data_IF_751410733912
#
_entry.id   IF_751410733912
#
_cell.length_a   1.000
_cell.length_b   1.000
_cell.length_c   1.000
_cell.angle_alpha   90.00
_cell.angle_beta   90.00
_cell.angle_gamma   90.00
#
_symmetry.space_group_name_H-M   'P 1'
#
loop_
_entity.id
_entity.type
_entity.pdbx_description
1 polymer ?
#
# COMPACT_ATOMS: atom_id res chain seq x y z
N UNK A 1 0.66 40.05 31.47
CA UNK A 1 0.96 38.21 31.69
C UNK A 1 -0.49 38.00 30.88
N UNK A 2 -0.01 36.57 29.94
CA UNK A 2 -0.46 35.73 28.63
C UNK A 2 0.02 36.19 27.14
N UNK A 3 1.25 36.36 27.31
CA UNK A 3 1.28 36.13 25.75
C UNK A 3 2.36 34.34 25.44
N UNK A 4 2.81 34.43 26.59
CA UNK A 4 3.43 32.97 26.89
C UNK A 4 2.94 31.31 26.52
N UNK A 5 1.60 31.33 26.46
CA UNK A 5 0.92 30.38 26.22
C UNK A 5 -0.01 29.82 24.69
N UNK A 6 0.32 31.11 24.11
CA UNK A 6 0.24 31.20 22.81
C UNK A 6 0.83 30.51 21.40
N UNK A 7 2.21 30.36 22.10
CA UNK A 7 3.44 30.16 21.32
C UNK A 7 3.45 28.46 21.11
N UNK A 8 3.41 28.08 22.10
CA UNK A 8 3.59 26.55 22.94
C UNK A 8 2.54 25.33 21.63
N UNK A 9 0.98 25.66 21.13
CA UNK A 9 0.02 25.64 20.47
C UNK A 9 0.46 25.27 19.38
N UNK A 10 1.11 26.18 18.85
CA UNK A 10 1.57 26.06 17.51
C UNK A 10 2.79 24.80 16.73
N UNK A 11 3.39 24.61 18.11
CA UNK A 11 4.35 22.88 17.31
C UNK A 11 2.96 22.08 17.96
N UNK A 12 1.57 22.04 17.96
CA UNK A 12 0.92 21.13 18.07
C UNK A 12 0.60 20.51 16.32
N UNK A 13 1.17 19.87 15.95
CA UNK A 13 1.25 19.00 14.85
C UNK A 13 0.46 19.26 13.50
N UNK A 14 0.95 20.08 12.64
CA UNK A 14 1.28 19.75 11.46
C UNK A 14 1.03 18.54 10.67
N UNK A 15 0.45 17.55 10.50
CA UNK A 15 0.88 16.11 10.30
C UNK A 15 0.29 17.18 8.39
N UNK A 16 1.24 17.20 8.31
CA UNK A 16 1.45 17.64 6.58
C UNK A 16 0.89 16.68 5.78
N UNK A 17 0.52 17.05 4.48
CA UNK A 17 0.69 15.88 3.66
C UNK A 17 1.92 15.63 3.36
N UNK A 18 2.95 16.22 3.13
CA UNK A 18 4.34 15.88 3.25
C UNK A 18 4.86 15.10 4.06
N UNK A 19 4.40 14.88 5.71
CA UNK A 19 4.51 14.19 6.65
C UNK A 19 4.12 12.80 6.29
N UNK A 20 2.96 12.60 5.97
CA UNK A 20 2.61 11.84 5.53
C UNK A 20 2.89 10.84 4.12
N UNK A 21 3.36 11.78 3.12
CA UNK A 21 4.04 11.38 2.20
C UNK A 21 5.51 10.70 2.83
N UNK A 22 6.31 11.48 3.42
CA UNK A 22 7.35 10.21 4.04
C UNK A 22 7.11 9.05 4.85
N UNK A 23 6.29 9.27 5.51
CA UNK A 23 5.83 8.48 6.41
C UNK A 23 5.41 7.16 5.32
N UNK A 24 4.93 7.28 4.36
CA UNK A 24 4.15 6.38 3.46
C UNK A 24 5.14 5.66 2.46
N UNK A 25 6.84 6.53 2.18
CA UNK A 25 7.38 6.00 1.32
C UNK A 25 8.36 4.77 2.82
N UNK A 26 8.83 5.17 3.45
CA UNK A 26 8.78 4.89 5.11
C UNK A 26 8.41 3.27 4.97
N UNK A 27 7.17 3.23 4.72
CA UNK A 27 6.38 1.95 5.20
C UNK A 27 6.38 1.24 4.36
N UNK A 28 6.06 1.67 2.65
CA UNK A 28 6.15 1.24 1.09
C UNK A 28 7.78 0.34 1.22
N UNK A 29 8.63 1.05 1.83
CA UNK A 29 10.36 0.22 1.99
C UNK A 29 9.87 -0.71 2.35
N UNK A 30 9.54 -0.72 4.07
CA UNK A 30 9.31 -1.71 5.10
C UNK A 30 8.62 -2.89 4.38
N UNK A 31 7.36 -2.55 4.11
CA UNK A 31 6.85 -3.73 3.36
C UNK A 31 7.83 -4.74 2.02
N UNK A 32 8.06 -3.80 1.11
CA UNK A 32 8.71 -4.23 0.27
C UNK A 32 10.06 -5.11 0.75
N UNK A 33 10.69 -4.97 1.66
CA UNK A 33 11.81 -5.83 2.51
C UNK A 33 11.46 -6.88 2.73
N UNK A 34 10.02 -6.96 3.56
CA UNK A 34 9.74 -8.59 4.10
C UNK A 34 9.61 -9.27 3.36
N UNK A 35 9.16 -9.69 1.65
CA UNK A 35 9.06 -10.51 0.92
C UNK A 35 10.53 -10.88 0.26
N UNK A 36 10.96 -9.66 -0.03
CA UNK A 36 12.64 -9.58 -0.83
C UNK A 36 13.71 -10.56 0.41
N UNK A 37 13.39 -10.32 1.40
CA UNK A 37 14.34 -11.14 2.86
C UNK A 37 14.20 -12.24 2.33
N UNK A 38 12.50 -12.36 2.78
CA UNK A 38 11.56 -14.04 2.52
C UNK A 38 12.10 -14.80 1.45
N UNK A 39 12.33 -14.11 0.86
CA UNK A 39 12.81 -14.43 -0.95
C UNK A 39 13.59 -15.20 -0.87
N UNK A 40 15.00 -14.31 -0.15
CA UNK A 40 16.22 -14.97 -0.23
C UNK A 40 16.45 -15.92 1.03
N UNK A 41 15.56 -16.08 1.86
CA UNK A 41 15.90 -17.34 2.56
C UNK A 41 15.64 -18.47 2.40
N UNK A 42 13.97 -18.36 1.45
CA UNK A 42 13.61 -19.81 1.02
C UNK A 42 14.46 -20.16 -0.60
N UNK A 43 15.43 -19.35 -0.99
CA UNK A 43 16.13 -19.62 -1.87
C UNK A 43 17.79 -20.14 -0.94
N UNK A 44 17.60 -19.72 -0.18
CA UNK A 44 18.49 -20.29 0.22
C UNK A 44 18.67 -22.18 1.06
N UNK A 45 17.50 -21.70 1.60
CA UNK A 45 16.52 -23.50 2.00
C UNK A 45 16.45 -24.35 0.97
N UNK A 46 16.12 -24.05 -0.09
CA UNK A 46 15.51 -24.88 -1.16
C UNK A 46 16.90 -25.10 -2.12
N UNK A 47 17.94 -24.33 -1.97
CA UNK A 47 19.26 -24.09 -3.14
C UNK A 47 18.88 -24.07 -4.62
N UNK A 48 17.86 -23.19 -4.91
CA UNK A 48 17.28 -23.07 -6.42
C UNK A 48 16.96 -24.31 -7.02
N UNK A 49 16.36 -25.14 -5.91
CA UNK A 49 15.78 -26.41 -6.78
C UNK A 49 14.28 -25.86 -7.27
N UNK A 50 13.79 -26.61 -8.43
CA UNK A 50 12.46 -26.51 -9.12
C UNK A 50 12.01 -27.50 -9.28
N UNK A 51 11.86 -28.74 -8.19
CA UNK A 51 11.09 -29.79 -8.63
C UNK A 51 9.48 -30.15 -7.90
N UNK A 52 8.49 -28.94 -7.95
CA UNK A 52 7.69 -29.59 -8.37
C UNK A 52 6.83 -29.07 -9.63
N UNK A 53 5.49 -29.49 -9.98
CA UNK A 53 4.56 -29.74 -10.57
C UNK A 53 3.85 -28.22 -11.04
N UNK A 54 3.85 -27.49 -12.26
CA UNK A 54 3.73 -26.27 -12.27
C UNK A 54 1.96 -26.22 -11.46
N UNK A 55 1.54 -27.19 -11.82
CA UNK A 55 -0.09 -27.19 -11.68
C UNK A 55 -0.79 -27.71 -10.95
N UNK A 56 0.22 -29.21 -10.47
CA UNK A 56 -0.41 -29.99 -9.53
C UNK A 56 -0.67 -29.99 -8.22
N UNK A 57 0.28 -29.03 -8.00
CA UNK A 57 -0.47 -28.65 -6.50
C UNK A 57 -1.00 -27.63 -6.10
N UNK A 58 -2.10 -27.94 -5.55
CA UNK A 58 -3.35 -27.57 -5.31
C UNK A 58 -2.95 -25.49 -4.82
N UNK A 59 -1.71 -25.43 -3.73
CA UNK A 59 -1.38 -24.77 -3.20
C UNK A 59 -1.09 -23.40 -3.91
N UNK A 60 0.14 -24.10 -4.96
CA UNK A 60 0.69 -23.06 -6.20
C UNK A 60 -0.91 -22.72 -6.90
N UNK A 61 -1.54 -23.15 -7.22
CA UNK A 61 -2.56 -22.73 -7.91
C UNK A 61 -3.78 -21.54 -7.22
N UNK A 62 -3.90 -22.23 -6.32
CA UNK A 62 -4.72 -20.29 -5.16
C UNK A 62 -3.42 -19.87 -4.87
N UNK A 63 -2.18 -19.55 -4.74
CA UNK A 63 -1.33 -18.59 -4.17
C UNK A 63 -1.11 -17.79 -5.55
N UNK A 64 -0.92 -18.53 -6.83
CA UNK A 64 -1.37 -17.91 -7.56
C UNK A 64 -2.18 -16.83 -8.37
N UNK A 65 -3.71 -17.62 -8.58
CA UNK A 65 -5.00 -16.86 -8.47
C UNK A 65 -5.41 -15.69 -7.54
N UNK A 66 -4.19 -15.47 -6.01
CA UNK A 66 -4.84 -14.67 -4.90
C UNK A 66 -3.61 -13.60 -5.40
N UNK A 67 -2.42 -13.77 -5.87
CA UNK A 67 -1.34 -12.95 -6.53
C UNK A 67 -2.01 -12.21 -7.75
N UNK A 68 -2.20 -13.11 -8.16
CA UNK A 68 -2.76 -12.03 -9.46
C UNK A 68 -4.34 -11.02 -9.20
N UNK A 69 -5.34 -11.36 -8.43
CA UNK A 69 -6.38 -11.12 -7.99
C UNK A 69 -5.73 -9.59 -7.16
N UNK A 70 -4.90 -9.60 -6.14
CA UNK A 70 -4.22 -8.79 -5.28
C UNK A 70 -3.79 -7.98 -5.98
N UNK A 71 -3.08 -7.70 -7.07
CA UNK A 71 -2.22 -7.80 -8.04
C UNK A 71 -3.55 -6.26 -8.82
N UNK A 72 -4.79 -6.90 -9.13
CA UNK A 72 -5.99 -6.01 -10.10
C UNK A 72 -6.53 -5.22 -8.62
N UNK A 73 -6.69 -5.93 -7.72
CA UNK A 73 -7.22 -5.25 -6.49
C UNK A 73 -6.48 -4.34 -6.30
N UNK A 74 -4.94 -4.05 -6.10
CA UNK A 74 -4.06 -2.96 -5.90
C UNK A 74 -4.72 -1.26 -6.26
N UNK A 75 -4.76 -1.89 -7.59
CA UNK A 75 -5.96 -0.29 -8.26
C UNK A 75 -7.24 0.22 -8.10
N UNK A 76 -7.94 -0.71 -7.45
CA UNK A 76 -9.08 -0.83 -7.59
C UNK A 76 -9.13 -0.53 -5.63
N UNK A 77 -9.02 -0.78 -5.08
CA UNK A 77 -9.15 -0.46 -3.86
C UNK A 77 -9.02 1.29 -3.38
N UNK A 78 -8.21 1.08 -3.30
CA UNK A 78 -7.51 2.67 -3.13
C UNK A 78 -9.13 3.70 -3.25
N UNK A 79 -9.56 3.66 -4.84
CA UNK A 79 -10.26 4.46 -4.79
C UNK A 79 -11.37 4.08 -4.17
N UNK A 80 -11.82 3.03 -3.86
CA UNK A 80 -13.66 2.70 -3.36
C UNK A 80 -12.93 2.94 -2.15
N UNK A 81 -12.42 2.84 -1.04
CA UNK A 81 -11.41 3.32 0.15
C UNK A 81 -11.79 4.99 0.17
N UNK A 82 -11.27 5.59 -0.68
CA UNK A 82 -11.46 7.34 -0.79
C UNK A 82 -12.76 7.76 -1.16
N UNK A 83 -13.67 7.12 -1.79
CA UNK A 83 -14.80 6.84 -2.23
C UNK A 83 -15.69 7.08 -0.96
N UNK A 84 -15.68 5.84 -0.29
CA UNK A 84 -16.42 5.59 1.05
C UNK A 84 -16.41 6.63 2.63
N UNK A 85 -14.58 7.23 2.65
CA UNK A 85 -14.31 8.17 3.17
C UNK A 85 -14.90 9.85 2.86
N UNK A 86 -14.91 10.26 1.57
CA UNK A 86 -15.59 11.08 0.95
C UNK A 86 -16.69 11.11 1.40
N UNK A 87 -17.14 9.70 0.82
CA UNK A 87 -19.21 10.08 1.57
C UNK A 87 -19.33 10.30 2.73
N UNK A 88 -18.90 9.81 4.02
CA UNK A 88 -18.72 9.92 5.13
C UNK A 88 -17.77 11.36 5.89
N UNK A 89 -17.21 12.43 5.05
CA UNK A 89 -17.01 13.51 5.31
C UNK A 89 -17.65 14.34 5.56
N UNK A 90 -17.94 15.18 6.75
CA UNK A 90 -18.57 16.25 7.10
C UNK A 90 -17.33 17.46 6.78
N UNK A 91 -16.47 17.42 7.29
CA UNK A 91 -15.01 18.56 6.21
C UNK A 91 -13.91 17.49 5.58
N UNK A 92 -13.32 18.14 5.33
CA UNK A 92 -12.08 17.82 3.96
C UNK A 92 -10.75 18.53 4.41
N UNK A 93 -10.10 18.64 5.49
CA UNK A 93 -9.52 19.59 5.83
C UNK A 93 -7.88 18.48 5.58
N UNK A 94 -6.52 19.09 5.94
CA UNK A 94 -5.38 18.54 6.00
C UNK A 94 -5.20 17.44 6.46
N UNK A 95 -5.30 17.43 7.59
CA UNK A 95 -5.18 15.86 8.86
C UNK A 95 -5.97 15.08 7.95
N UNK A 96 -7.42 15.59 7.47
CA UNK A 96 -8.29 14.52 6.88
C UNK A 96 -7.77 13.63 5.99
N UNK A 97 -7.38 14.30 5.28
CA UNK A 97 -6.42 14.37 3.54
C UNK A 97 -5.16 13.36 3.98
N UNK A 98 -4.16 14.11 4.69
CA UNK A 98 -2.84 12.87 5.37
C UNK A 98 -3.40 11.64 5.58
N UNK A 99 -4.42 11.36 6.14
CA UNK A 99 -5.02 10.31 7.17
C UNK A 99 -5.45 9.29 6.17
N UNK A 100 -5.89 10.06 5.04
CA UNK A 100 -6.56 9.16 4.03
C UNK A 100 -5.58 8.69 3.02
N UNK A 101 -4.77 9.38 2.18
CA UNK A 101 -3.95 9.40 2.11
C UNK A 101 -2.89 8.03 2.43
N UNK A 102 -2.52 8.42 3.69
CA UNK A 102 -1.63 7.10 4.39
C UNK A 102 -2.39 5.71 4.09
N UNK A 103 -3.67 6.05 4.90
CA UNK A 103 -4.17 5.00 5.31
C UNK A 103 -5.15 3.84 3.51
N UNK A 104 -5.27 4.62 2.19
CA UNK A 104 -5.42 4.08 1.16
C UNK A 104 -4.05 3.48 0.40
N UNK A 105 -3.23 4.26 0.51
CA UNK A 105 -1.86 3.56 0.53
C UNK A 105 -1.26 2.65 0.90
N UNK A 106 -1.25 2.25 2.53
CA UNK A 106 -0.88 1.27 3.47
C UNK A 106 -1.98 -0.15 2.90
N UNK A 107 -3.17 0.03 2.81
CA UNK A 107 -4.27 -1.03 2.47
C UNK A 107 -4.14 -1.53 1.35
N UNK A 108 -3.30 -0.49 0.32
CA UNK A 108 -2.84 -1.18 -0.80
C UNK A 108 -1.80 -2.37 -1.39
N UNK A 109 -0.99 -1.47 -0.16
CA UNK A 109 0.47 -2.17 -0.85
C UNK A 109 0.29 -3.18 0.59
N UNK A 110 -0.48 -3.59 1.71
CA UNK A 110 -0.60 -4.76 2.79
C UNK A 110 -1.17 -5.67 1.29
N UNK A 111 -2.05 -5.46 0.74
CA UNK A 111 -2.97 -6.94 -0.09
C UNK A 111 -1.88 -6.99 -1.32
N UNK A 112 -1.52 -6.10 -2.10
CA UNK A 112 0.02 -6.96 -2.61
C UNK A 112 0.64 -8.03 -1.83
N UNK A 113 1.51 -7.35 -0.73
CA UNK A 113 2.41 -7.83 0.12
C UNK A 113 2.31 -9.39 0.67
N UNK A 114 0.86 -9.29 1.21
CA UNK A 114 0.10 -10.76 1.90
C UNK A 114 0.47 -11.30 0.93
N UNK A 115 -0.41 -11.27 -0.83
CA UNK A 115 -0.38 -12.06 -1.99
C UNK A 115 1.06 -12.66 -2.08
N UNK A 116 2.05 -11.85 -2.31
CA UNK A 116 3.34 -12.12 -2.34
C UNK A 116 4.19 -13.18 -1.47
N UNK A 117 3.68 -12.74 0.09
CA UNK A 117 4.24 -13.64 0.72
C UNK A 117 3.64 -14.96 0.61
N UNK A 118 2.86 -15.53 0.21
CA UNK A 118 1.65 -16.55 0.46
C UNK A 118 2.05 -16.98 -0.99
N UNK A 119 2.75 -16.81 -2.08
CA UNK A 119 3.58 -16.97 -3.06
C UNK A 119 4.81 -17.66 -2.46
N UNK A 120 5.52 -17.10 -1.81
CA UNK A 120 6.66 -17.73 -1.64
C UNK A 120 6.66 -18.53 -0.49
N UNK A 121 5.77 -18.84 0.63
CA UNK A 121 5.26 -19.79 1.50
C UNK A 121 5.36 -21.01 0.36
N UNK A 122 4.26 -20.52 -1.02
CA UNK A 122 3.71 -21.69 -1.84
C UNK A 122 4.88 -22.32 -2.39
N UNK A 123 6.37 -21.46 -3.15
CA UNK A 123 7.28 -22.24 -3.34
C UNK A 123 8.21 -22.83 -2.38
N UNK A 124 8.44 -21.98 -1.53
CA UNK A 124 8.78 -23.03 -0.44
C UNK A 124 8.62 -24.24 -0.05
N UNK A 125 7.04 -24.59 -0.17
CA UNK A 125 5.97 -25.73 0.45
C UNK A 125 6.08 -26.59 -0.96
N UNK A 126 6.22 -26.03 -2.12
CA UNK A 126 5.56 -27.01 -3.16
C UNK A 126 6.46 -26.91 -4.27
N UNK A 127 7.43 -26.01 -4.39
CA UNK A 127 8.80 -25.74 -5.13
C UNK A 127 8.56 -25.98 -6.67
N UNK A 128 7.51 -24.89 -6.88
CA UNK A 128 6.79 -24.88 -7.98
C UNK A 128 7.63 -23.18 -8.56
N UNK A 129 7.50 -23.56 -9.40
CA UNK A 129 8.20 -22.00 -10.24
C UNK A 129 7.71 -20.46 -10.52
N UNK A 130 6.15 -21.19 -10.91
CA UNK A 130 5.26 -19.82 -10.92
C UNK A 130 4.85 -19.18 -10.05
N UNK A 131 5.01 -19.93 -8.50
CA UNK A 131 5.00 -19.16 -7.39
C UNK A 131 6.04 -17.53 -7.18
N UNK A 132 7.45 -17.81 -7.00
CA UNK A 132 8.52 -16.87 -7.17
C UNK A 132 8.41 -16.01 -8.11
N UNK A 133 7.64 -16.66 -9.22
CA UNK A 133 7.61 -15.61 -10.56
C UNK A 133 6.08 -14.56 -10.00
N UNK A 134 5.44 -15.18 -9.66
CA UNK A 134 4.23 -14.54 -9.42
C UNK A 134 4.41 -13.53 -7.94
N UNK A 135 5.24 -13.92 -6.96
CA UNK A 135 5.83 -13.36 -5.71
C UNK A 135 6.73 -11.74 -6.59
N UNK A 136 7.21 -12.10 -7.21
CA UNK A 136 8.38 -10.57 -7.99
C UNK A 136 7.72 -10.13 -8.57
N UNK A 137 6.50 -10.30 -9.47
CA UNK A 137 5.41 -9.61 -10.35
C UNK A 137 4.69 -8.36 -8.72
N UNK A 138 4.38 -9.57 -7.62
CA UNK A 138 3.72 -8.11 -6.35
C UNK A 138 4.81 -7.27 -6.18
N UNK A 139 5.86 -7.74 -5.89
CA UNK A 139 6.98 -6.89 -5.33
C UNK A 139 7.23 -5.25 -6.81
N UNK A 140 7.60 -6.15 -7.87
CA UNK A 140 7.42 -4.66 -8.57
C UNK A 140 6.13 -4.48 -8.98
N UNK A 141 4.85 -4.38 -8.45
CA UNK A 141 3.44 -3.74 -8.55
C UNK A 141 3.99 -2.98 -6.84
N UNK A 142 4.37 -3.29 -6.01
CA UNK A 142 4.56 -2.28 -4.64
C UNK A 142 5.43 -1.27 -5.35
N UNK A 143 6.28 -2.14 -5.91
CA UNK A 143 7.88 -0.30 -6.92
C UNK A 143 6.73 0.52 -7.51
N UNK A 144 6.12 -0.23 -8.47
CA UNK A 144 4.98 0.84 -9.49
C UNK A 144 4.25 1.89 -8.61
N UNK A 145 3.47 1.26 -7.27
CA UNK A 145 2.90 2.11 -6.36
C UNK A 145 3.26 2.63 -5.07
N UNK A 146 5.13 3.15 -5.40
CA UNK A 146 5.74 3.93 -4.32
C UNK A 146 5.35 5.45 -4.60
N UNK A 147 5.00 5.81 -3.10
CA UNK A 147 4.21 7.00 -3.24
C UNK A 147 5.32 8.43 -3.30
N UNK A 148 4.89 8.90 -4.47
CA UNK A 148 5.82 10.60 -5.03
C UNK A 148 4.58 11.27 -4.67
N UNK A 149 5.19 12.49 -4.89
CA UNK A 149 5.08 13.85 -4.49
C UNK A 149 4.00 14.29 -6.12
N UNK A 150 3.66 13.86 -7.08
CA UNK A 150 3.38 13.96 -8.16
C UNK A 150 1.81 13.49 -7.37
N UNK A 151 1.67 12.35 -7.06
CA UNK A 151 0.57 11.19 -6.55
C UNK A 151 -0.18 11.62 -5.34
N UNK A 152 0.60 12.73 -4.43
CA UNK A 152 0.38 13.39 -3.06
C UNK A 152 -0.16 14.59 -3.60
N UNK A 153 -0.08 15.45 -4.99
CA UNK A 153 -0.72 16.61 -5.74
C UNK A 153 -1.76 16.50 -6.78
N UNK A 154 -2.08 15.07 -6.95
CA UNK A 154 -3.21 14.13 -7.84
C UNK A 154 -4.10 14.14 -7.00
N UNK A 155 -4.14 13.89 -5.90
CA UNK A 155 -5.16 13.22 -4.58
C UNK A 155 -5.22 14.55 -3.81
N UNK A 156 -4.34 15.82 -3.74
CA UNK A 156 -4.94 17.10 -3.20
C UNK A 156 -6.03 17.31 -4.63
N UNK A 157 -5.74 17.32 -5.26
CA UNK A 157 -7.10 17.83 -6.70
C UNK A 157 -8.12 17.04 -6.39
N UNK A 158 -8.38 16.00 -6.57
CA UNK A 158 -9.50 14.90 -6.45
C UNK A 158 -9.98 15.09 -5.49
N UNK A 159 -9.80 15.65 -3.41
CA UNK A 159 -9.79 16.32 -2.71
C UNK A 159 -11.01 17.65 -2.99
N UNK A 160 -10.21 18.46 -3.70
CA UNK A 160 -10.77 19.99 -3.97
C UNK A 160 -11.44 20.14 -4.94
N UNK A 161 -11.35 18.84 -5.76
CA UNK A 161 -12.78 18.88 -7.01
C UNK A 161 -14.63 18.31 -5.83
N UNK A 162 -14.35 17.29 -5.01
CA UNK A 162 -14.83 16.64 -4.00
C UNK A 162 -15.80 17.80 -3.23
N UNK A 163 -14.96 18.66 -2.86
CA UNK A 163 -15.12 19.53 -1.81
C UNK A 163 -15.80 20.75 -3.14
N UNK A 164 -15.60 21.45 -3.82
CA UNK A 164 -16.49 22.03 -4.61
C UNK A 164 -17.76 21.58 -5.43
N UNK A 165 -17.92 20.13 -5.27
CA UNK A 165 -19.00 19.34 -6.07
C UNK A 165 -19.83 19.69 -4.64
N UNK A 166 -19.50 19.17 -3.53
CA UNK A 166 -20.70 18.82 -2.45
C UNK A 166 -20.74 20.37 -1.48
N UNK A 167 -20.32 21.72 -1.86
CA UNK A 167 -20.79 23.03 -1.65
C UNK A 167 -20.02 22.99 -0.13
N UNK A 168 -18.90 22.05 0.14
CA UNK A 168 -18.28 21.78 1.33
C UNK A 168 -17.42 22.85 1.25
N UNK A 169 -17.85 24.47 2.71
CA UNK A 169 -16.61 25.10 2.89
C UNK A 169 -15.15 25.28 3.27
N UNK A 170 -14.51 25.83 2.72
CA UNK A 170 -12.94 25.49 3.20
C UNK A 170 -13.00 26.24 4.62
N UNK A 171 -13.45 25.84 5.81
CA UNK A 171 -13.35 27.37 6.64
C UNK A 171 -11.29 26.83 7.46
#
# INVERSE_FOLDING_TARGET
MNKSLSAKSEATQVTTLDAALRNLQIITLALIMGPVVFAVVITIIRELKFDGDLFGNPLTLIAAIMGCSAIVLSFVLPAQILKGALNKAETIDEPWMAQNFLTSGIVRLAVVEGAGMLNLVAWLMAGSIISPIVAALTVFTMMIHFPTQSKVQQFRKICQESMAYRGISTE
#
